data_IF_044975133065
#
_entry.id   IF_044975133065
#
_cell.length_a   1.000
_cell.length_b   1.000
_cell.length_c   1.000
_cell.angle_alpha   90.00
_cell.angle_beta   90.00
_cell.angle_gamma   90.00
#
_symmetry.space_group_name_H-M   'P 1'
#
loop_
_entity.id
_entity.type
_entity.pdbx_description
1 polymer ?
#
# COMPACT_ATOMS: atom_id res chain seq x y z
N UNK A 1 38.11 -62.68 54.54
CA UNK A 1 38.04 -61.68 53.73
C UNK A 1 36.80 -61.60 52.33
N UNK A 2 36.13 -60.99 53.11
CA UNK A 2 35.05 -60.44 51.55
C UNK A 2 35.44 -58.94 51.23
N UNK A 3 35.63 -58.86 50.25
CA UNK A 3 35.53 -57.21 50.03
C UNK A 3 33.65 -56.99 49.99
N UNK A 4 33.56 -56.10 50.40
CA UNK A 4 31.93 -55.36 50.31
C UNK A 4 31.94 -54.39 49.01
N UNK A 5 31.60 -54.82 47.48
CA UNK A 5 31.32 -53.95 46.33
C UNK A 5 30.22 -52.90 46.63
N UNK A 6 30.27 -51.04 47.44
CA UNK A 6 29.35 -50.88 47.16
C UNK A 6 29.13 -50.84 45.63
N UNK A 7 27.96 -50.50 45.11
CA UNK A 7 27.05 -50.22 44.03
C UNK A 7 26.29 -49.04 44.15
N UNK A 8 26.87 -47.82 44.09
CA UNK A 8 26.68 -46.39 44.05
C UNK A 8 25.71 -46.59 42.56
N UNK A 9 24.38 -46.33 43.15
CA UNK A 9 23.26 -46.21 41.94
C UNK A 9 22.94 -45.16 42.03
N UNK A 10 23.51 -44.18 40.88
CA UNK A 10 23.75 -42.65 40.29
C UNK A 10 22.51 -42.81 39.73
N UNK A 11 21.11 -42.48 40.06
CA UNK A 11 19.92 -42.02 39.59
C UNK A 11 20.04 -40.21 39.08
N UNK A 12 20.75 -40.26 38.13
CA UNK A 12 20.20 -39.06 37.61
C UNK A 12 18.93 -39.02 36.84
N UNK A 13 18.34 -38.29 37.99
CA UNK A 13 17.17 -37.78 37.29
C UNK A 13 17.09 -36.35 36.63
N UNK A 14 16.97 -37.06 35.01
CA UNK A 14 16.86 -36.06 33.71
C UNK A 14 15.45 -35.20 33.98
N UNK A 15 15.65 -34.08 34.66
CA UNK A 15 14.14 -33.42 34.47
C UNK A 15 14.27 -32.77 33.09
N UNK A 16 13.79 -33.31 32.03
CA UNK A 16 13.29 -32.80 31.25
C UNK A 16 12.04 -31.86 31.38
N UNK A 17 12.73 -30.41 31.48
CA UNK A 17 11.84 -28.89 31.41
C UNK A 17 10.60 -28.89 30.07
N UNK A 18 9.63 -29.42 30.20
CA UNK A 18 8.94 -29.19 29.63
C UNK A 18 8.67 -27.48 29.40
N UNK A 19 9.11 -27.38 28.15
CA UNK A 19 9.58 -26.01 27.95
C UNK A 19 7.22 -26.25 26.92
N UNK A 20 6.72 -25.35 28.26
CA UNK A 20 5.10 -25.29 27.80
C UNK A 20 5.07 -23.96 27.22
N UNK A 21 4.95 -23.81 25.38
CA UNK A 21 4.91 -22.83 25.10
C UNK A 21 3.58 -22.14 24.89
N UNK A 22 3.21 -21.76 26.01
CA UNK A 22 1.77 -20.82 25.99
C UNK A 22 1.82 -20.11 25.12
N UNK A 23 0.76 -20.17 23.77
CA UNK A 23 0.31 -19.61 22.78
C UNK A 23 -0.42 -18.18 23.61
N UNK A 24 -0.21 -17.40 23.71
CA UNK A 24 -0.60 -15.72 23.98
C UNK A 24 -1.28 -15.61 22.96
N UNK A 25 -2.89 -15.97 23.19
CA UNK A 25 -3.86 -15.64 22.03
C UNK A 25 -4.10 -13.78 22.34
N UNK A 26 -3.63 -13.02 21.31
CA UNK A 26 -3.52 -11.14 21.25
C UNK A 26 -4.79 -11.17 20.80
N UNK A 27 -6.18 -10.88 21.48
CA UNK A 27 -6.85 -10.39 20.65
C UNK A 27 -6.84 -9.40 19.78
N UNK A 28 -7.20 -9.34 18.53
CA UNK A 28 -7.34 -8.31 17.55
C UNK A 28 -8.43 -7.66 17.80
N UNK A 29 -8.44 -6.09 17.66
CA UNK A 29 -9.23 -5.40 18.04
C UNK A 29 -9.53 -4.99 16.73
N UNK A 30 -10.88 -4.97 15.90
CA UNK A 30 -10.73 -4.06 14.88
C UNK A 30 -10.58 -2.71 14.55
N UNK A 31 -10.04 -2.41 14.12
CA UNK A 31 -10.25 -0.66 13.19
C UNK A 31 -11.08 -0.70 12.12
N UNK A 32 -12.26 -0.47 13.05
CA UNK A 32 -13.93 0.13 12.00
C UNK A 32 -13.59 1.26 11.48
N UNK A 33 -12.72 1.50 10.71
CA UNK A 33 -11.90 2.16 9.74
C UNK A 33 -12.88 2.22 8.29
N UNK A 34 -13.29 3.89 8.11
CA UNK A 34 -13.72 3.60 6.52
C UNK A 34 -12.52 3.46 5.64
N UNK A 35 -12.94 3.02 4.15
CA UNK A 35 -12.15 2.68 3.15
C UNK A 35 -11.93 4.24 2.57
N UNK A 36 -10.78 5.16 2.07
CA UNK A 36 -10.74 5.94 1.30
C UNK A 36 -11.32 6.65 0.70
N UNK A 37 -12.18 7.52 0.37
CA UNK A 37 -13.06 7.82 -1.14
C UNK A 37 -11.94 7.49 -2.35
N UNK A 38 -12.93 6.72 -3.33
CA UNK A 38 -11.69 6.75 -4.79
C UNK A 38 -11.51 8.28 -5.07
N UNK A 39 -10.36 8.57 -5.87
CA UNK A 39 -9.98 9.62 -6.20
C UNK A 39 -10.64 9.80 -7.89
N UNK A 40 -11.94 10.43 -8.26
CA UNK A 40 -12.90 10.39 -9.35
C UNK A 40 -11.80 10.88 -10.86
N UNK A 41 -11.20 10.77 -11.69
CA UNK A 41 -10.37 11.07 -12.66
C UNK A 41 -11.58 11.53 -13.38
N UNK A 42 -11.31 12.79 -13.61
CA UNK A 42 -12.11 13.38 -14.87
C UNK A 42 -10.89 13.64 -16.41
N UNK A 43 -11.53 13.48 -17.06
CA UNK A 43 -10.76 13.14 -18.84
C UNK A 43 -10.41 14.64 -18.81
N UNK A 44 -9.25 14.49 -19.05
CA UNK A 44 -8.87 16.33 -19.46
C UNK A 44 -7.58 16.18 -20.89
N UNK A 45 -7.72 17.14 -21.80
CA UNK A 45 -7.07 16.69 -22.95
C UNK A 45 -5.74 17.62 -22.96
N UNK A 46 -4.50 17.21 -23.39
CA UNK A 46 -3.50 18.37 -23.90
C UNK A 46 -4.03 18.43 -25.51
N UNK A 47 -3.91 20.16 -25.86
CA UNK A 47 -3.18 20.32 -27.08
C UNK A 47 -1.85 20.64 -26.83
N UNK A 48 -1.03 20.19 -28.16
CA UNK A 48 0.44 21.01 -28.70
C UNK A 48 -0.25 22.11 -29.15
N UNK A 49 0.46 23.25 -28.66
CA UNK A 49 0.35 24.48 -29.18
C UNK A 49 1.45 24.96 -29.76
N UNK A 50 1.85 25.30 -31.01
CA UNK A 50 3.05 25.98 -31.83
C UNK A 50 2.77 27.24 -32.53
N UNK A 51 4.17 27.65 -32.58
CA UNK A 51 3.65 29.26 -33.52
C UNK A 51 3.27 29.20 -34.32
N UNK A 52 2.83 27.47 -35.22
CA UNK A 52 2.36 27.57 -36.15
C UNK A 52 0.52 27.55 -36.15
N UNK A 53 0.27 26.86 -35.19
CA UNK A 53 -1.59 26.93 -35.01
C UNK A 53 -1.65 27.20 -33.93
N UNK A 54 -1.43 28.07 -33.36
CA UNK A 54 -1.48 29.22 -32.13
C UNK A 54 -2.71 29.59 -32.50
N UNK A 55 -3.13 30.31 -33.56
CA UNK A 55 -4.21 31.15 -34.28
C UNK A 55 -5.45 30.34 -33.92
N UNK A 56 -5.31 28.85 -34.84
CA UNK A 56 -6.38 28.06 -34.76
C UNK A 56 -6.45 27.55 -33.71
N UNK A 57 -6.05 27.42 -32.71
CA UNK A 57 -6.22 26.58 -31.10
C UNK A 57 -6.81 28.01 -30.45
N UNK A 58 -6.55 29.33 -30.76
CA UNK A 58 -7.40 30.27 -29.88
C UNK A 58 -8.96 30.40 -30.26
N UNK A 59 -8.68 30.08 -31.76
CA UNK A 59 -9.70 30.59 -32.63
C UNK A 59 -11.25 29.54 -32.29
N UNK A 60 -10.54 28.18 -32.03
CA UNK A 60 -11.38 27.17 -31.48
C UNK A 60 -11.94 27.11 -29.79
N UNK A 61 -11.10 27.39 -29.54
CA UNK A 61 -11.57 28.09 -28.03
C UNK A 61 -12.55 29.21 -27.64
N UNK A 62 -12.85 29.98 -28.44
CA UNK A 62 -13.55 31.62 -28.77
C UNK A 62 -14.82 30.93 -29.15
N UNK A 63 -14.64 30.28 -30.21
CA UNK A 63 -15.83 29.53 -30.99
C UNK A 63 -16.36 28.35 -30.35
N UNK A 64 -16.17 28.00 -29.07
CA UNK A 64 -16.35 26.82 -28.23
C UNK A 64 -16.96 27.42 -26.77
N UNK A 65 -16.83 28.74 -27.02
CA UNK A 65 -17.38 29.60 -25.74
C UNK A 65 -16.35 29.16 -24.92
N UNK A 66 -15.10 28.55 -24.45
CA UNK A 66 -13.76 28.66 -23.64
C UNK A 66 -13.02 29.60 -23.38
N UNK A 67 -12.81 29.33 -22.17
CA UNK A 67 -11.27 30.88 -21.62
C UNK A 67 -10.41 30.66 -23.31
N UNK A 68 -9.68 31.59 -23.62
CA UNK A 68 -8.54 31.79 -24.20
C UNK A 68 -7.47 31.83 -23.37
N UNK A 69 -7.15 31.47 -22.07
CA UNK A 69 -5.92 31.46 -21.27
C UNK A 69 -5.58 30.12 -21.08
N UNK A 70 -4.55 30.35 -21.81
CA UNK A 70 -3.83 28.82 -21.50
C UNK A 70 -2.89 28.60 -20.73
N UNK A 71 -2.66 27.40 -19.93
CA UNK A 71 -1.77 27.54 -19.09
C UNK A 71 -0.57 26.71 -19.62
N UNK A 72 0.55 26.78 -19.97
CA UNK A 72 1.27 25.85 -21.07
C UNK A 72 2.58 25.44 -19.59
N UNK A 73 2.95 24.09 -20.54
CA UNK A 73 3.83 23.50 -20.10
C UNK A 73 4.72 22.93 -21.16
N UNK A 74 6.44 23.22 -20.77
CA UNK A 74 7.20 22.64 -22.38
C UNK A 74 7.19 21.55 -22.17
N UNK A 75 7.96 20.62 -23.44
CA UNK A 75 8.22 19.71 -23.34
C UNK A 75 8.39 18.61 -22.09
N UNK A 76 9.99 18.87 -21.40
CA UNK A 76 10.53 18.33 -20.64
C UNK A 76 9.39 18.43 -19.01
N UNK A 77 8.56 19.66 -19.09
CA UNK A 77 7.90 19.77 -18.08
C UNK A 77 6.35 19.06 -18.05
N UNK A 78 6.36 18.88 -19.08
CA UNK A 78 5.12 17.93 -19.52
C UNK A 78 5.39 16.37 -19.17
N UNK A 79 6.30 15.61 -19.91
CA UNK A 79 7.03 14.60 -19.49
C UNK A 79 7.00 14.52 -18.36
N UNK A 80 7.74 15.16 -17.50
CA UNK A 80 7.80 14.94 -16.22
C UNK A 80 6.55 15.12 -15.12
N UNK A 81 5.52 15.82 -15.63
CA UNK A 81 4.22 15.61 -15.39
C UNK A 81 3.04 14.38 -15.50
N UNK A 82 3.86 14.07 -16.63
CA UNK A 82 3.26 12.46 -16.79
C UNK A 82 3.55 11.06 -16.00
N UNK A 83 4.89 11.38 -15.93
CA UNK A 83 5.93 10.32 -15.00
C UNK A 83 5.15 10.62 -13.43
N UNK A 84 5.19 11.63 -13.18
CA UNK A 84 4.27 12.32 -11.80
C UNK A 84 3.38 11.40 -11.34
N UNK A 85 2.05 11.20 -12.42
CA UNK A 85 1.01 11.20 -12.16
C UNK A 85 1.07 9.87 -12.50
N UNK A 86 1.84 9.45 -12.83
CA UNK A 86 1.42 7.80 -13.35
C UNK A 86 2.23 7.00 -12.13
N UNK A 87 2.91 7.41 -11.40
CA UNK A 87 3.80 6.84 -10.11
C UNK A 87 2.74 7.16 -9.13
N UNK A 88 2.06 8.62 -9.41
CA UNK A 88 1.28 8.89 -8.05
C UNK A 88 0.02 7.39 -8.08
N UNK A 89 -0.40 7.05 -9.24
CA UNK A 89 -1.65 6.43 -9.26
C UNK A 89 -0.99 4.73 -9.42
N UNK A 90 0.01 4.38 -9.90
CA UNK A 90 0.57 2.90 -8.98
C UNK A 90 0.68 3.20 -7.17
N UNK A 91 1.11 4.26 -7.05
CA UNK A 91 1.28 4.40 -5.51
C UNK A 91 0.13 4.18 -4.78
N UNK A 92 -1.16 4.99 -5.51
CA UNK A 92 -2.21 5.08 -4.97
C UNK A 92 -3.10 3.14 -4.11
N UNK A 93 -2.22 2.62 -5.57
CA UNK A 93 -2.77 1.17 -5.51
C UNK A 93 -2.22 0.84 -5.07
N UNK A 94 -1.10 0.59 -4.72
CA UNK A 94 -0.06 -0.50 -3.78
C UNK A 94 -0.48 0.27 -2.28
N UNK A 95 -0.45 1.18 -2.03
CA UNK A 95 -1.24 1.28 -0.75
C UNK A 95 -2.70 0.86 -0.40
N UNK A 96 -3.00 1.56 -1.84
CA UNK A 96 -5.19 0.48 -0.91
C UNK A 96 -5.12 -1.28 -1.21
N UNK A 97 -4.07 -1.62 -1.70
CA UNK A 97 -4.33 -2.99 -1.62
C UNK A 97 -3.25 -3.48 -0.16
N UNK A 98 -2.09 -2.40 0.33
CA UNK A 98 -2.03 -3.11 1.61
C UNK A 98 -2.57 -2.49 2.55
N UNK A 99 -3.47 -1.72 2.84
CA UNK A 99 -4.62 -1.63 3.35
C UNK A 99 -5.75 -2.24 3.44
N UNK A 100 -6.42 -3.34 1.91
CA UNK A 100 -7.07 -4.05 2.29
C UNK A 100 -6.46 -5.47 3.10
N UNK A 101 -5.51 -5.87 2.75
CA UNK A 101 -4.74 -6.52 3.71
C UNK A 101 -5.13 -6.44 5.02
N UNK A 102 -4.24 -5.67 5.12
CA UNK A 102 -4.55 -5.35 6.90
C UNK A 102 -5.94 -5.69 7.31
N UNK A 103 -6.95 -4.65 7.01
CA UNK A 103 -8.46 -4.78 6.96
C UNK A 103 -8.91 -6.41 7.12
N UNK A 104 -8.56 -6.96 6.17
CA UNK A 104 -8.44 -8.42 5.74
C UNK A 104 -8.52 -9.46 6.88
N UNK A 105 -7.35 -9.05 7.54
CA UNK A 105 -6.18 -9.66 8.45
C UNK A 105 -7.00 -9.45 9.83
N UNK A 106 -7.65 -8.30 9.83
CA UNK A 106 -8.07 -7.84 11.41
C UNK A 106 -9.94 -7.97 11.39
N UNK A 107 -10.50 -8.27 10.18
CA UNK A 107 -11.75 -8.68 10.25
C UNK A 107 -12.10 -10.46 9.97
N UNK A 108 -11.19 -10.93 9.29
CA UNK A 108 -12.03 -12.53 9.39
C UNK A 108 -11.80 -12.88 10.66
N UNK A 109 -11.32 -12.79 11.36
CA UNK A 109 -10.95 -13.84 12.84
C UNK A 109 -12.06 -13.23 13.78
N UNK A 110 -13.12 -12.63 13.44
CA UNK A 110 -14.66 -12.02 14.20
C UNK A 110 -15.35 -12.79 13.51
N UNK A 111 -15.54 -13.76 12.98
CA UNK A 111 -16.77 -14.39 12.02
C UNK A 111 -17.02 -15.97 12.40
N UNK A 112 -16.05 -16.20 13.36
CA UNK A 112 -16.48 -17.84 13.71
C UNK A 112 -16.89 -17.82 14.92
#
# INVERSE_FOLDING_TARGET
LIPIILILSACTSFNEEKIVTQEVYIEKTPLDLNMPSSVEWRDFEFVVVTPDNYEEVLKELRDSGKSTALFALNEDSYENLSIVVTDMKRYMGEQKVIIMEYKNYYEKENKE
#
